data_IF_493052083216
#
_entry.id   IF_493052083216
#
_cell.length_a   1.000
_cell.length_b   1.000
_cell.length_c   1.000
_cell.angle_alpha   90.00
_cell.angle_beta   90.00
_cell.angle_gamma   90.00
#
_symmetry.space_group_name_H-M   'P 1'
#
loop_
_entity.id
_entity.type
_entity.pdbx_description
1 polymer ?
#
# COMPACT_ATOMS: atom_id res chain seq x y z
N UNK A 1 -1.07 -11.01 -6.46
CA UNK A 1 -0.08 -10.12 -5.39
C UNK A 1 1.01 -10.82 -4.31
N UNK A 2 0.47 -11.96 -3.66
CA UNK A 2 1.57 -13.19 -3.05
C UNK A 2 2.95 -12.78 -3.72
N UNK A 3 2.90 -12.81 -5.19
CA UNK A 3 4.57 -13.32 -5.53
C UNK A 3 5.61 -12.05 -5.41
N UNK A 4 4.47 -10.62 -5.38
CA UNK A 4 5.52 -9.57 -5.37
C UNK A 4 5.77 -9.59 -3.25
N UNK A 5 4.62 -10.18 -2.51
CA UNK A 5 5.00 -10.16 -1.33
C UNK A 5 6.02 -11.45 -0.99
N UNK A 6 6.57 -12.11 -1.65
CA UNK A 6 7.45 -13.13 -1.62
C UNK A 6 8.91 -12.98 -2.29
N UNK A 7 8.47 -12.07 -3.18
CA UNK A 7 9.82 -11.36 -3.33
C UNK A 7 10.97 -10.55 -2.60
N UNK A 8 12.32 -11.01 -3.07
CA UNK A 8 13.20 -10.38 -1.82
C UNK A 8 13.10 -8.58 -1.72
N UNK A 9 13.48 -8.16 -0.80
CA UNK A 9 13.39 -6.36 -0.02
C UNK A 9 14.01 -5.77 -1.09
N UNK A 10 15.39 -6.04 -1.77
CA UNK A 10 15.87 -5.61 -2.75
C UNK A 10 14.68 -5.18 -4.25
N UNK A 11 14.33 -6.04 -4.33
CA UNK A 11 13.21 -6.73 -5.37
C UNK A 11 11.97 -5.01 -5.54
N UNK A 12 11.31 -5.24 -3.81
CA UNK A 12 10.39 -4.38 -3.69
C UNK A 12 10.61 -3.11 -3.68
N UNK A 13 12.02 -2.89 -3.46
CA UNK A 13 12.90 -1.59 -3.73
C UNK A 13 12.56 -1.15 -5.14
N UNK A 14 13.26 -2.15 -5.64
CA UNK A 14 13.01 -1.55 -7.15
C UNK A 14 11.92 -1.09 -7.92
N UNK A 15 10.99 -2.05 -7.59
CA UNK A 15 9.76 -1.71 -7.70
C UNK A 15 9.17 -0.20 -7.16
N UNK A 16 9.32 -0.64 -5.97
CA UNK A 16 8.55 0.85 -5.61
C UNK A 16 9.68 2.57 -6.09
N UNK A 17 10.67 1.74 -6.32
CA UNK A 17 11.80 3.07 -6.65
C UNK A 17 11.36 3.47 -8.11
N UNK A 18 11.37 2.75 -9.25
CA UNK A 18 10.97 2.80 -10.28
C UNK A 18 9.27 3.40 -10.43
N UNK A 19 8.19 2.69 -9.18
CA UNK A 19 7.29 3.51 -9.27
C UNK A 19 7.46 5.15 -9.14
N UNK A 20 7.86 5.50 -8.28
CA UNK A 20 8.71 6.59 -7.43
C UNK A 20 9.05 7.78 -8.99
N UNK A 21 9.98 6.92 -9.56
CA UNK A 21 10.91 7.54 -10.96
C UNK A 21 9.46 8.12 -12.06
N UNK A 22 8.70 7.01 -12.29
CA UNK A 22 7.73 7.19 -13.02
C UNK A 22 6.49 8.35 -12.47
N UNK A 23 6.18 8.78 -10.96
CA UNK A 23 5.92 9.34 -10.52
C UNK A 23 6.34 10.73 -10.55
N UNK A 24 7.75 11.03 -10.49
CA UNK A 24 7.86 12.21 -10.00
C UNK A 24 8.37 12.88 -11.33
N UNK A 25 9.29 12.28 -12.17
CA UNK A 25 10.22 12.81 -13.30
C UNK A 25 9.65 12.87 -15.11
N UNK A 26 9.78 14.04 -15.20
CA UNK A 26 8.83 13.99 -16.61
C UNK A 26 10.24 13.11 -17.59
N UNK A 27 9.16 11.97 -18.06
CA UNK A 27 9.99 11.28 -19.00
C UNK A 27 10.22 12.03 -20.57
N UNK A 28 9.53 12.73 -20.85
CA UNK A 28 9.16 13.27 -22.18
C UNK A 28 8.49 14.40 -22.48
N UNK A 29 8.32 15.32 -23.31
CA UNK A 29 7.96 16.39 -23.80
C UNK A 29 6.04 16.49 -23.83
N UNK A 30 5.98 15.15 -23.99
CA UNK A 30 4.59 14.89 -24.30
C UNK A 30 3.89 14.93 -23.08
N UNK A 31 2.57 15.74 -22.80
CA UNK A 31 2.14 16.22 -21.35
C UNK A 31 1.30 15.12 -21.38
N UNK A 32 0.51 14.11 -22.14
CA UNK A 32 -0.16 13.46 -22.06
C UNK A 32 0.38 11.86 -21.76
N UNK A 33 1.36 11.56 -22.59
CA UNK A 33 2.12 10.20 -22.11
C UNK A 33 2.87 10.39 -20.49
N UNK A 34 3.12 11.73 -21.13
CA UNK A 34 4.17 12.39 -19.44
C UNK A 34 2.95 11.94 -17.90
N UNK A 35 1.52 12.46 -18.24
CA UNK A 35 0.52 12.59 -17.18
C UNK A 35 0.06 11.13 -17.33
N UNK A 36 0.20 9.68 -18.05
CA UNK A 36 0.21 8.54 -17.89
C UNK A 36 0.80 8.13 -17.71
N UNK A 37 2.13 8.08 -17.45
CA UNK A 37 3.23 7.65 -16.91
C UNK A 37 3.20 7.95 -15.19
N UNK A 38 2.55 9.12 -14.66
CA UNK A 38 2.69 9.40 -13.75
C UNK A 38 1.35 8.63 -12.95
N UNK A 39 0.59 8.85 -13.87
CA UNK A 39 -0.82 7.52 -12.88
C UNK A 39 -0.10 5.86 -12.97
N UNK A 40 0.47 6.15 -13.74
CA UNK A 40 1.23 4.42 -14.23
C UNK A 40 1.63 4.17 -12.55
N UNK A 41 3.06 5.30 -12.13
CA UNK A 41 3.80 5.47 -10.79
C UNK A 41 2.83 5.12 -9.98
N UNK A 42 1.64 6.06 -10.00
CA UNK A 42 1.27 5.76 -8.31
C UNK A 42 0.35 4.80 -8.47
N UNK A 43 -0.14 3.94 -9.55
CA UNK A 43 -1.22 2.75 -9.38
C UNK A 43 0.46 1.74 -8.84
N UNK A 44 1.25 1.54 -9.64
CA UNK A 44 2.50 0.65 -9.30
C UNK A 44 2.80 1.19 -7.57
N UNK A 45 2.89 1.90 -7.06
CA UNK A 45 3.57 2.93 -5.69
C UNK A 45 2.02 2.14 -4.91
N UNK A 46 1.22 2.20 -5.09
CA UNK A 46 -0.31 1.82 -4.12
C UNK A 46 -0.35 0.02 -4.17
N UNK A 47 0.22 -0.58 -5.52
CA UNK A 47 -0.40 -1.84 -5.57
C UNK A 47 0.71 -2.78 -4.00
N UNK A 48 1.90 -1.79 -3.86
CA UNK A 48 2.19 -2.85 -2.20
C UNK A 48 1.66 -2.86 -1.15
N UNK A 49 0.60 -1.59 -0.63
CA UNK A 49 -0.14 -1.83 0.51
C UNK A 49 -1.67 -2.48 0.54
N UNK A 50 -1.67 -2.21 -1.08
CA UNK A 50 -2.91 -3.12 -1.60
C UNK A 50 -2.86 -4.55 -1.04
N UNK A 51 -1.51 -5.15 -1.72
CA UNK A 51 -1.35 -6.29 -1.72
C UNK A 51 -1.12 -6.49 0.25
N UNK A 52 -0.57 -6.16 0.71
CA UNK A 52 0.01 -6.27 2.18
C UNK A 52 -1.22 -6.42 3.07
N UNK A 53 -2.88 -5.12 2.86
CA UNK A 53 -3.77 -4.96 3.23
C UNK A 53 -4.86 -6.12 2.78
N UNK A 54 -4.51 -6.75 1.48
CA UNK A 54 -5.38 -7.75 1.03
C UNK A 54 -4.85 -9.42 1.31
N UNK A 55 -3.84 -9.39 0.66
CA UNK A 55 -3.31 -10.94 0.94
C UNK A 55 -3.24 -11.08 2.52
N UNK A 56 -2.52 -10.40 3.47
CA UNK A 56 -2.30 -10.77 4.68
C UNK A 56 -3.64 -10.72 5.42
N UNK A 57 -4.75 -10.80 5.11
CA UNK A 57 -5.75 -10.75 5.57
C UNK A 57 -6.22 -12.19 5.82
N UNK A 58 -5.83 -13.09 4.50
CA UNK A 58 -6.08 -14.47 4.65
C UNK A 58 -5.19 -15.22 4.90
N UNK A 59 -3.93 -14.73 5.90
CA UNK A 59 -3.07 -15.32 6.84
C UNK A 59 -4.02 -14.90 8.41
N UNK A 60 -4.90 -14.44 8.62
CA UNK A 60 -5.88 -14.07 9.78
C UNK A 60 -6.73 -15.50 10.75
N UNK A 61 -6.56 -15.44 12.25
CA UNK A 61 -7.06 -16.44 12.30
C UNK A 61 -8.59 -16.03 12.63
N UNK A 62 -9.43 -16.96 12.24
CA UNK A 62 -10.43 -16.88 12.14
C UNK A 62 -11.76 -16.08 12.97
N UNK A 63 -11.26 -16.24 14.56
CA UNK A 63 -11.54 -15.30 15.24
C UNK A 63 -10.90 -13.66 15.36
N UNK A 64 -10.55 -13.43 14.52
CA UNK A 64 -9.57 -12.07 14.10
C UNK A 64 -10.40 -11.60 12.55
N UNK A 65 -11.66 -11.78 11.88
CA UNK A 65 -11.97 -11.15 10.95
C UNK A 65 -11.60 -9.59 10.75
N UNK A 66 -10.93 -8.51 9.66
CA UNK A 66 -10.94 -7.94 9.62
C UNK A 66 -11.34 -7.32 8.23
N UNK A 67 -12.74 -6.53 8.32
CA UNK A 67 -13.33 -6.06 7.20
C UNK A 67 -12.22 -5.37 6.60
N UNK A 68 -12.29 -5.88 5.22
CA UNK A 68 -11.18 -5.45 4.08
C UNK A 68 -12.38 -4.13 3.13
N UNK A 69 -13.48 -4.23 3.04
CA UNK A 69 -14.62 -3.16 2.09
C UNK A 69 -13.96 -2.12 2.07
N UNK A 70 -13.96 -0.85 3.09
CA UNK A 70 -13.79 -0.16 3.75
C UNK A 70 -12.04 0.28 3.38
N UNK A 71 -10.90 -0.55 3.65
CA UNK A 71 -9.63 -0.17 3.05
C UNK A 71 -9.46 -0.28 1.63
N UNK A 72 -10.75 -1.19 0.45
CA UNK A 72 -10.79 -1.65 -0.73
C UNK A 72 -11.10 -0.15 -1.32
N UNK A 73 -12.48 0.52 -0.77
CA UNK A 73 -13.00 1.77 -1.25
C UNK A 73 -12.07 2.64 -1.14
N UNK A 74 -11.20 3.24 0.06
CA UNK A 74 -10.59 4.02 0.34
C UNK A 74 -8.86 4.33 -0.70
N UNK A 75 -8.48 2.94 -1.10
CA UNK A 75 -7.64 2.71 -1.42
C UNK A 75 -7.76 2.85 -3.33
N UNK A 76 -9.29 2.21 -3.86
CA UNK A 76 -9.53 3.24 -5.29
C UNK A 76 -10.01 4.59 -5.08
N UNK A 77 -10.57 5.27 -4.26
CA UNK A 77 -10.92 6.56 -3.82
C UNK A 77 -9.69 7.20 -4.12
N UNK A 78 -8.39 7.17 -3.16
CA UNK A 78 -7.00 7.49 -3.48
C UNK A 78 -6.33 7.37 -4.56
N UNK A 79 -6.18 6.27 -5.02
CA UNK A 79 -5.74 6.41 -6.57
C UNK A 79 -6.52 7.27 -7.33
N UNK A 80 -7.80 6.92 -7.55
CA UNK A 80 -8.96 7.46 -8.59
C UNK A 80 -8.77 9.01 -8.87
N UNK A 81 -8.98 9.67 -7.54
CA UNK A 81 -8.51 11.48 -7.13
C UNK A 81 -6.87 12.00 -7.36
N UNK A 82 -5.93 11.35 -7.16
CA UNK A 82 -4.93 11.49 -7.68
C UNK A 82 -4.21 11.43 -8.85
N UNK A 83 -4.91 10.20 -9.42
CA UNK A 83 -5.08 10.13 -10.84
C UNK A 83 -5.68 11.40 -11.37
N UNK A 84 -6.92 11.19 -11.19
CA UNK A 84 -7.94 12.59 -11.91
C UNK A 84 -7.05 14.23 -11.58
N UNK A 85 -6.47 14.32 -10.85
CA UNK A 85 -5.71 15.52 -10.23
C UNK A 85 -4.05 15.67 -11.25
N UNK A 86 -3.65 14.60 -11.27
CA UNK A 86 -2.39 14.98 -12.08
C UNK A 86 -3.42 14.93 -13.73
N UNK A 87 -4.21 14.43 -14.15
CA UNK A 87 -4.40 14.56 -16.00
C UNK A 87 -5.27 15.95 -15.86
N UNK A 88 -5.76 16.27 -14.51
CA UNK A 88 -6.50 17.63 -15.10
C UNK A 88 -5.31 19.16 -14.57
N UNK A 89 -4.74 18.53 -13.74
CA UNK A 89 -4.01 20.19 -13.70
C UNK A 89 -2.66 20.07 -13.87
N UNK A 90 -2.21 19.10 -14.56
CA UNK A 90 -0.84 18.70 -15.09
C UNK A 90 0.54 19.44 -14.20
N UNK A 91 0.19 19.09 -12.98
CA UNK A 91 1.30 19.54 -12.13
C UNK A 91 1.61 20.92 -11.42
N UNK A 92 0.91 21.91 -11.89
CA UNK A 92 -0.46 22.92 -11.79
C UNK A 92 -0.20 22.86 -10.27
N UNK A 93 -0.18 24.34 -9.57
CA UNK A 93 -0.67 24.35 -8.26
C UNK A 93 -2.32 24.42 -8.49
N UNK A 94 -2.64 23.93 -7.21
CA UNK A 94 -3.78 23.83 -7.31
C UNK A 94 -3.82 24.55 -5.57
N UNK A 95 -4.47 25.51 -5.60
CA UNK A 95 -5.20 25.85 -4.42
C UNK A 95 -6.47 25.70 -4.29
N UNK A 96 -6.80 24.79 -3.20
CA UNK A 96 -7.81 24.50 -2.57
C UNK A 96 -8.68 25.24 -1.53
N UNK A 97 -9.29 25.95 -1.78
CA UNK A 97 -9.85 27.15 -1.07
C UNK A 97 -11.60 26.48 -0.40
N UNK A 98 -11.74 26.95 0.78
CA UNK A 98 -13.12 26.48 1.35
C UNK A 98 -13.91 25.11 1.17
N UNK A 99 -14.61 25.15 0.54
CA UNK A 99 -15.39 23.42 0.43
C UNK A 99 -14.71 22.58 -0.31
N UNK A 100 -13.86 23.70 -1.11
CA UNK A 100 -13.61 22.19 -2.30
C UNK A 100 -11.89 21.89 -1.29
N UNK A 101 -11.73 22.05 -0.18
CA UNK A 101 -10.71 21.36 0.65
C UNK A 101 -11.14 20.13 1.27
N UNK A 102 -12.38 20.04 1.73
CA UNK A 102 -12.87 18.93 1.81
C UNK A 102 -12.47 17.24 1.11
N UNK A 103 -13.04 17.25 -0.01
CA UNK A 103 -12.23 16.57 -0.87
C UNK A 103 -11.00 15.78 -1.33
N UNK A 104 -9.72 17.02 -0.49
CA UNK A 104 -8.50 16.66 -0.44
C UNK A 104 -7.85 16.36 0.99
N UNK A 105 -8.86 17.15 2.14
CA UNK A 105 -8.68 15.94 3.08
C UNK A 105 -9.00 14.87 2.95
N UNK A 106 -9.81 14.69 2.88
CA UNK A 106 -10.43 12.54 2.56
C UNK A 106 -9.47 11.88 1.89
N UNK A 107 -8.79 13.27 0.75
CA UNK A 107 -7.78 12.35 0.20
C UNK A 107 -6.57 12.17 0.88
N UNK A 108 -6.15 12.90 1.87
CA UNK A 108 -4.97 12.86 2.35
C UNK A 108 -5.49 12.01 3.72
N UNK A 109 -6.40 11.55 4.22
CA UNK A 109 -6.88 10.56 5.10
C UNK A 109 -7.07 9.20 4.41
N UNK A 110 -7.86 9.40 2.96
CA UNK A 110 -7.64 7.98 2.59
C UNK A 110 -6.11 7.30 2.05
N UNK A 111 -4.95 8.30 1.62
CA UNK A 111 -4.16 7.78 1.61
C UNK A 111 -3.03 7.17 3.03
N UNK A 112 -3.28 7.85 4.01
CA UNK A 112 -2.98 7.62 5.44
C UNK A 112 -3.59 6.15 5.98
N UNK A 113 -4.87 6.14 5.72
CA UNK A 113 -5.82 5.13 6.19
C UNK A 113 -5.51 4.01 5.16
N UNK A 114 -4.90 3.98 3.89
CA UNK A 114 -4.58 2.78 3.66
C UNK A 114 -3.52 2.14 3.57
N UNK A 115 -2.13 3.19 4.16
CA UNK A 115 -0.91 2.58 4.92
C UNK A 115 -1.23 2.05 6.19
N UNK A 116 -1.93 2.94 7.08
CA UNK A 116 -2.17 2.26 8.35
C UNK A 116 -3.19 0.84 8.56
N UNK A 117 -3.92 0.91 7.72
CA UNK A 117 -4.43 -0.73 7.65
C UNK A 117 -3.74 -1.75 7.21
N UNK A 118 -2.63 -1.77 6.09
CA UNK A 118 -1.84 -2.94 5.63
C UNK A 118 -0.91 -2.99 6.55
N UNK A 119 -0.34 -1.93 7.72
CA UNK A 119 0.29 -1.81 8.77
C UNK A 119 -0.57 -2.87 9.82
N UNK A 120 -1.27 -2.22 10.13
CA UNK A 120 -2.69 -2.95 11.34
C UNK A 120 -2.78 -4.52 10.63
N UNK A 121 -3.12 -4.96 9.55
CA UNK A 121 -3.07 -6.53 8.89
C UNK A 121 -1.90 -7.12 9.58
N UNK A 122 -1.08 -6.58 9.08
CA UNK A 122 0.33 -7.28 9.39
C UNK A 122 0.74 -7.44 10.85
N UNK A 123 1.02 -6.50 11.75
CA UNK A 123 0.71 -6.73 13.00
C UNK A 123 -0.05 -7.60 13.97
N UNK A 124 -1.48 -7.86 13.38
CA UNK A 124 -2.31 -8.89 13.84
C UNK A 124 -2.00 -9.82 13.50
N UNK A 125 -1.49 -10.53 12.11
CA UNK A 125 -1.02 -11.49 11.61
C UNK A 125 0.02 -11.92 12.72
N UNK A 126 1.29 -10.66 12.74
CA UNK A 126 2.68 -10.87 13.65
C UNK A 126 2.04 -11.62 14.94
N UNK A 127 1.12 -10.64 15.57
CA UNK A 127 0.66 -11.09 17.11
C UNK A 127 -0.08 -11.56 17.38
N UNK A 128 -0.93 -12.36 16.28
CA UNK A 128 -2.22 -13.19 16.76
C UNK A 128 -3.41 -12.84 17.78
N UNK A 129 -2.77 -11.35 18.22
CA UNK A 129 -4.00 -10.95 18.13
C UNK A 129 -4.87 -9.47 17.96
N UNK A 130 -5.98 -9.05 18.55
CA UNK A 130 -6.62 -7.90 17.86
C UNK A 130 -5.92 -6.36 17.94
N UNK A 131 -4.71 -6.12 16.97
CA UNK A 131 -4.02 -4.62 17.25
C UNK A 131 -5.13 -3.62 17.29
N UNK A 132 -4.91 -2.40 17.72
CA UNK A 132 -5.58 -1.25 17.85
C UNK A 132 -4.78 -0.49 16.42
N UNK A 133 -5.64 0.40 15.87
CA UNK A 133 -5.13 1.63 15.30
C UNK A 133 -3.90 2.03 15.67
N UNK A 134 -3.90 3.00 16.92
CA UNK A 134 -2.54 3.03 17.89
C UNK A 134 -1.06 2.59 17.80
N UNK A 135 -1.39 0.93 18.06
CA UNK A 135 -0.43 0.30 17.80
C UNK A 135 0.40 -0.01 16.69
N UNK A 136 -0.68 0.49 15.53
CA UNK A 136 -0.09 0.10 14.28
C UNK A 136 0.59 1.64 13.46
N UNK A 137 0.49 2.73 13.91
CA UNK A 137 0.95 3.93 14.00
C UNK A 137 2.32 3.85 13.48
N UNK A 138 3.16 3.56 14.41
CA UNK A 138 4.77 3.96 14.51
C UNK A 138 4.82 2.66 13.43
N UNK A 139 4.53 1.73 12.71
CA UNK A 139 4.71 0.98 11.89
C UNK A 139 4.60 1.50 10.55
N UNK A 140 3.62 1.76 10.72
CA UNK A 140 3.03 2.64 9.29
C UNK A 140 4.16 4.21 9.38
N UNK A 141 4.09 4.98 9.95
CA UNK A 141 5.14 5.93 9.98
C UNK A 141 6.37 5.45 9.69
N UNK A 142 7.23 4.00 9.79
CA UNK A 142 8.27 3.71 9.23
C UNK A 142 8.27 3.23 7.88
N UNK A 143 7.09 3.11 7.14
CA UNK A 143 7.11 3.17 5.50
C UNK A 143 6.83 4.62 5.09
N UNK A 144 6.54 5.41 5.57
CA UNK A 144 6.37 6.93 5.38
C UNK A 144 7.67 7.56 4.78
N UNK A 145 9.20 6.68 6.06
CA UNK A 145 10.83 7.32 5.81
C UNK A 145 11.10 5.79 5.10
N UNK A 146 10.80 6.62 3.43
CA UNK A 146 11.04 5.65 2.68
C UNK A 146 12.77 5.87 2.60
N UNK A 147 13.87 4.89 2.35
CA UNK A 147 13.65 3.83 2.20
C UNK A 147 13.99 2.58 3.46
N UNK A 148 14.34 3.38 4.55
CA UNK A 148 14.43 2.98 5.52
C UNK A 148 13.20 1.71 6.35
N UNK A 149 11.58 2.20 6.01
CA UNK A 149 10.88 2.08 6.58
C UNK A 149 10.66 0.25 5.59
N UNK A 150 10.70 0.36 4.39
CA UNK A 150 10.78 -0.26 3.99
C UNK A 150 11.73 -2.21 4.01
N UNK A 151 12.88 -1.63 4.55
CA UNK A 151 13.93 -2.70 4.81
C UNK A 151 13.27 -3.24 6.33
N UNK A 152 12.79 -2.98 7.03
CA UNK A 152 11.97 -2.41 8.42
C UNK A 152 10.73 -3.71 8.22
N UNK A 153 10.50 -3.07 7.38
CA UNK A 153 8.36 -3.61 7.20
C UNK A 153 8.76 -5.01 6.30
N UNK A 154 9.38 -5.00 5.03
CA UNK A 154 9.16 -5.78 4.39
C UNK A 154 9.88 -7.53 4.85
N UNK A 155 10.96 -7.56 5.06
CA UNK A 155 11.44 -9.07 6.13
C UNK A 155 10.32 -9.64 6.89
N UNK A 156 9.51 -8.91 7.43
CA UNK A 156 8.98 -9.45 8.36
C UNK A 156 7.29 -9.89 7.32
N UNK A 157 6.92 -9.15 6.28
CA UNK A 157 5.94 -9.85 5.22
C UNK A 157 6.58 -10.96 4.62
N UNK A 158 7.22 -11.40 4.56
CA UNK A 158 8.11 -12.42 3.49
C UNK A 158 7.73 -13.30 4.71
N UNK A 159 8.49 -13.21 5.63
CA UNK A 159 8.08 -14.52 6.75
C UNK A 159 6.68 -14.90 7.26
N UNK A 160 6.25 -14.19 7.20
CA UNK A 160 4.59 -14.51 7.34
C UNK A 160 4.63 -15.25 6.25
N UNK A 161 4.39 -15.03 5.03
CA UNK A 161 4.34 -15.86 3.62
C UNK A 161 5.24 -16.87 3.68
N UNK A 162 6.38 -16.88 3.97
CA UNK A 162 6.66 -18.41 3.86
C UNK A 162 6.95 -19.44 5.45
N UNK A 163 6.30 -19.06 6.08
CA UNK A 163 5.73 -20.17 7.46
C UNK A 163 4.56 -20.44 7.04
N UNK A 164 3.64 -19.24 6.81
CA UNK A 164 2.02 -19.90 6.29
C UNK A 164 1.72 -21.01 5.10
N UNK A 165 2.92 -20.87 3.95
CA UNK A 165 2.46 -21.63 2.91
C UNK A 165 3.40 -23.29 3.28
N UNK A 166 4.39 -22.69 4.21
CA UNK A 166 4.84 -24.65 4.91
C UNK A 166 3.88 -25.13 5.82
N UNK A 167 3.19 -24.44 6.43
CA UNK A 167 1.94 -25.13 7.22
C UNK A 167 0.93 -25.08 6.44
N UNK A 168 0.23 -24.69 5.31
CA UNK A 168 -0.57 -25.35 4.42
C UNK A 168 0.17 -26.83 3.54
N UNK A 169 1.21 -27.01 3.32
CA UNK A 169 1.98 -27.80 2.24
C UNK A 169 1.78 -29.31 3.47
N UNK A 170 2.33 -28.95 4.40
CA UNK A 170 2.54 -29.75 5.57
C UNK A 170 1.12 -30.52 5.89
N UNK A 171 -0.14 -29.43 5.80
CA UNK A 171 -1.48 -30.23 6.41
C UNK A 171 -1.98 -31.04 4.96
N UNK A 172 -1.55 -30.69 3.82
CA UNK A 172 -2.02 -31.12 2.55
C UNK A 172 -1.10 -32.80 2.33
N UNK A 173 -0.05 -33.18 2.99
CA UNK A 173 0.83 -34.39 3.24
C UNK A 173 0.65 -35.34 4.43
N UNK A 174 -0.61 -34.47 5.38
CA UNK A 174 -0.89 -35.34 6.31
C UNK A 174 -2.56 -36.06 6.43
N UNK A 175 -3.21 -35.48 5.10
CA UNK A 175 -4.51 -36.58 4.98
C UNK A 175 -4.20 -37.45 3.54
#
# INVERSE_FOLDING_TARGET
MEKLLKAPTAAIFIYLFSSFILYTFNLTDDIFINSLLKVLGIVMYGVYPLSIGYVLTDYLPKKLEIKTGFFVFNWFYWIAMMSMVMILFDGKEVTFNGLLAIPVFYLFFAAVYVFLFAMRVLKTVQSRRKVTFGESIGMAGLIFIWPIGLWMVHPDVKRIMDTQVSNSDLANVSE
#
